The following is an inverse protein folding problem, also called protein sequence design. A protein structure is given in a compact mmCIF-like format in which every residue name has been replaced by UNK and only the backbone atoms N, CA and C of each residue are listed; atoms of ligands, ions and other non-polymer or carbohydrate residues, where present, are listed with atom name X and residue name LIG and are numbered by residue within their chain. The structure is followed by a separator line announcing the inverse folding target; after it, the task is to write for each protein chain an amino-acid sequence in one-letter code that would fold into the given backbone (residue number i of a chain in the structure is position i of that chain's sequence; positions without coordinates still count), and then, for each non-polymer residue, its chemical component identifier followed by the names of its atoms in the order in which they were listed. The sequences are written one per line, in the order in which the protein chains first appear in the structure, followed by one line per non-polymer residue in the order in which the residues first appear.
data_IF_730460891941
#
_entry.id   IF_730460891941
#
_cell.length_a   1.000
_cell.length_b   1.000
_cell.length_c   1.000
_cell.angle_alpha   90.00
_cell.angle_beta   90.00
_cell.angle_gamma   90.00
#
_symmetry.space_group_name_H-M   'P 1'
#
loop_
_entity.id
_entity.type
_entity.pdbx_description
1 polymer ?
#
# COMPACT_ATOMS: atom_id res chain seq x y z
N UNK A 1 -11.05 -2.80 -26.78
CA UNK A 1 -10.48 -2.22 -26.43
C UNK A 1 -9.68 -2.75 -24.86
N UNK A 2 -8.73 -3.20 -24.82
CA UNK A 2 -7.82 -3.54 -23.69
C UNK A 2 -7.69 -2.24 -22.51
N UNK A 3 -8.49 -1.66 -21.62
CA UNK A 3 -8.04 -1.00 -20.92
C UNK A 3 -6.63 -0.64 -20.36
N UNK A 4 -6.05 -0.21 -21.12
CA UNK A 4 -4.73 -0.85 -20.73
C UNK A 4 -3.87 0.39 -19.77
N UNK A 5 -5.06 0.61 -18.50
CA UNK A 5 -4.69 1.23 -17.16
C UNK A 5 -3.93 0.76 -16.38
N UNK A 6 -2.61 0.45 -15.78
CA UNK A 6 -2.13 0.07 -14.71
C UNK A 6 -1.42 1.29 -14.08
N UNK A 7 -0.87 0.93 -13.03
CA UNK A 7 -0.07 1.70 -12.13
C UNK A 7 -0.49 1.93 -10.59
N UNK A 8 0.01 2.43 -10.02
CA UNK A 8 -0.19 3.03 -8.18
C UNK A 8 -0.45 4.47 -8.52
N UNK A 9 -1.35 4.49 -7.52
CA UNK A 9 -1.88 6.16 -6.82
C UNK A 9 -1.54 6.14 -5.84
N UNK A 10 -0.74 7.18 -4.95
CA UNK A 10 -0.60 7.69 -3.69
C UNK A 10 -0.89 9.18 -3.17
N UNK A 11 -1.54 9.14 -1.90
CA UNK A 11 -2.68 10.11 -1.35
C UNK A 11 -2.39 9.96 -0.04
N UNK A 12 -2.55 11.07 0.73
CA UNK A 12 -2.36 11.29 2.09
C UNK A 12 -4.09 11.72 2.32
N UNK A 13 -4.93 10.79 3.18
CA UNK A 13 -6.13 11.22 3.89
C UNK A 13 -5.78 11.59 5.34
N UNK A 14 -7.29 12.34 5.41
CA UNK A 14 -7.45 12.65 7.09
C UNK A 14 -8.71 11.91 7.39
N UNK A 15 -8.33 10.95 8.79
CA UNK A 15 -10.33 10.72 9.42
C UNK A 15 -10.13 11.28 10.96
N UNK A 16 -10.42 12.69 11.22
CA UNK A 16 -10.98 13.09 12.54
C UNK A 16 -9.61 13.31 12.79
N UNK A 17 -8.50 13.07 13.83
CA UNK A 17 -7.15 13.34 13.72
C UNK A 17 -6.11 12.94 13.37
N UNK A 18 -6.18 11.20 12.69
CA UNK A 18 -5.67 10.45 12.52
C UNK A 18 -5.56 10.94 11.05
N UNK A 19 -3.97 10.84 10.53
CA UNK A 19 -3.31 11.02 9.09
C UNK A 19 -3.21 9.46 8.87
N UNK A 20 -3.92 8.94 7.70
CA UNK A 20 -3.07 7.74 6.85
C UNK A 20 -2.79 7.74 5.40
N UNK A 21 -1.67 7.12 4.70
CA UNK A 21 -1.65 6.77 3.77
C UNK A 21 -2.19 6.17 3.16
N UNK A 22 -2.63 6.51 1.96
CA UNK A 22 -3.58 5.42 0.93
C UNK A 22 -3.04 5.32 -0.80
N UNK A 23 -2.41 4.14 -0.76
CA UNK A 23 -1.99 2.73 -2.21
C UNK A 23 -3.05 2.75 -2.78
N UNK A 24 -3.14 2.69 -4.01
CA UNK A 24 -4.08 2.21 -5.02
C UNK A 24 -3.53 1.88 -5.94
N UNK A 25 -3.47 -0.01 -6.04
CA UNK A 25 -2.98 -0.50 -7.26
C UNK A 25 -4.17 -0.68 -8.22
N UNK A 26 -3.76 -0.79 -10.01
CA UNK A 26 -4.60 -1.24 -10.86
C UNK A 26 -4.13 -1.71 -11.87
N UNK A 27 -4.43 -3.00 -12.29
CA UNK A 27 -3.92 -3.64 -13.48
C UNK A 27 -2.74 -4.49 -13.53
N UNK A 28 -2.50 -4.71 -14.38
CA UNK A 28 -0.92 -5.48 -13.47
C UNK A 28 0.10 -5.12 -13.66
N UNK A 29 0.97 -4.68 -12.77
CA UNK A 29 1.98 -4.08 -12.11
C UNK A 29 3.43 -4.44 -13.23
N UNK A 30 4.16 -3.84 -14.34
CA UNK A 30 5.20 -4.27 -14.48
C UNK A 30 6.82 -3.15 -13.37
N UNK A 31 7.87 -4.04 -14.21
CA UNK A 31 8.67 -3.31 -13.79
C UNK A 31 9.04 -2.13 -14.01
N UNK A 32 8.82 -1.54 -15.08
CA UNK A 32 8.71 -0.06 -15.40
C UNK A 32 7.85 0.81 -14.81
N UNK A 33 6.87 0.57 -14.18
CA UNK A 33 5.71 1.19 -13.07
C UNK A 33 6.44 1.48 -11.68
N UNK A 34 7.07 0.31 -11.21
CA UNK A 34 7.90 0.92 -10.04
C UNK A 34 9.33 1.82 -10.45
N UNK A 35 9.64 1.66 -11.66
CA UNK A 35 11.18 2.55 -11.65
C UNK A 35 10.50 4.01 -12.15
N UNK A 36 9.35 4.39 -12.23
CA UNK A 36 9.03 5.79 -12.35
C UNK A 36 7.62 5.97 -11.00
N UNK A 37 7.21 5.33 -10.54
CA UNK A 37 6.68 5.57 -8.82
C UNK A 37 7.32 5.69 -8.03
N UNK A 38 8.75 5.18 -7.73
CA UNK A 38 9.02 5.13 -6.55
C UNK A 38 9.33 6.50 -6.01
N UNK A 39 10.66 7.14 -7.07
CA UNK A 39 11.21 8.46 -6.96
C UNK A 39 10.01 9.87 -6.46
N UNK A 40 8.69 9.38 -6.80
CA UNK A 40 7.47 10.15 -6.68
C UNK A 40 7.22 10.10 -5.25
N UNK A 41 7.28 8.85 -4.83
CA UNK A 41 6.67 8.79 -3.50
C UNK A 41 7.72 8.88 -2.64
N UNK A 42 9.06 8.67 -2.33
CA UNK A 42 9.78 9.35 -1.81
C UNK A 42 9.79 10.76 -1.84
N UNK A 43 9.56 11.40 -2.62
CA UNK A 43 9.41 12.82 -2.55
C UNK A 43 8.44 13.71 -1.91
N UNK A 44 6.92 12.99 -2.11
CA UNK A 44 5.90 13.16 -1.07
C UNK A 44 6.14 12.84 -0.20
N UNK A 45 6.72 11.64 0.38
CA UNK A 45 6.85 11.54 2.23
C UNK A 45 8.15 12.06 2.89
N UNK A 46 8.75 12.99 2.29
CA UNK A 46 10.27 13.36 2.80
C UNK A 46 9.83 14.15 3.73
N UNK A 47 9.06 15.62 3.59
CA UNK A 47 8.63 16.28 4.70
C UNK A 47 7.48 15.99 5.45
N UNK A 48 6.59 14.57 6.17
CA UNK A 48 5.83 13.80 6.94
C UNK A 48 6.81 13.57 7.99
N UNK A 49 6.87 14.26 9.05
CA UNK A 49 7.77 14.12 10.22
C UNK A 49 6.35 13.54 11.41
N UNK A 50 5.82 13.13 11.20
CA UNK A 50 4.44 12.04 11.35
C UNK A 50 5.50 10.45 12.22
N UNK A 51 5.08 10.46 13.29
CA UNK A 51 6.10 8.67 13.91
C UNK A 51 5.50 7.59 13.62
N UNK A 52 4.34 7.96 13.48
CA UNK A 52 2.95 6.46 13.06
C UNK A 52 2.54 7.21 11.87
N UNK A 53 2.42 6.15 10.85
CA UNK A 53 1.64 6.20 9.42
C UNK A 53 0.89 4.89 9.18
N UNK A 54 -0.80 5.35 9.38
CA UNK A 54 -1.48 4.26 8.97
C UNK A 54 -1.35 4.05 7.66
N UNK A 55 -1.53 3.59 6.91
CA UNK A 55 -1.42 2.91 5.53
C UNK A 55 -2.88 2.33 5.26
N UNK A 56 -3.53 2.47 4.38
CA UNK A 56 -4.71 2.02 3.42
C UNK A 56 -4.09 1.64 1.80
N UNK A 57 -3.94 0.54 1.86
CA UNK A 57 -3.97 -0.23 0.51
C UNK A 57 -4.94 -0.65 0.11
N UNK A 58 -4.95 -0.05 -1.51
CA UNK A 58 -6.15 -1.07 -1.97
C UNK A 58 -5.63 -1.45 -3.53
N UNK A 59 -6.09 -3.09 -3.18
CA UNK A 59 -5.83 -3.71 -4.62
C UNK A 59 -6.77 -4.33 -5.23
N UNK A 60 -8.16 -3.49 -5.05
CA UNK A 60 -9.71 -4.51 -5.48
C UNK A 60 -9.30 -4.37 -7.08
N UNK A 61 -8.92 -3.25 -7.77
CA UNK A 61 -8.25 -3.18 -9.05
C UNK A 61 -6.93 -4.39 -9.59
N UNK A 62 -6.12 -4.73 -8.78
CA UNK A 62 -5.33 -5.25 -9.14
C UNK A 62 -5.26 -6.57 -9.92
N UNK A 63 -4.76 -7.05 -11.20
CA UNK A 63 -4.51 -8.31 -11.91
C UNK A 63 -3.58 -8.95 -11.47
N UNK A 64 -2.35 -8.41 -11.21
CA UNK A 64 -0.79 -9.20 -11.27
C UNK A 64 -0.26 -8.43 -10.67
N UNK A 65 0.92 -8.89 -10.22
CA UNK A 65 1.92 -8.44 -10.67
C UNK A 65 3.75 -8.80 -10.84
N UNK A 66 4.65 -8.56 -11.50
CA UNK A 66 5.52 -8.68 -11.85
C UNK A 66 6.76 -9.06 -10.37
N UNK A 67 6.46 -10.20 -9.44
CA UNK A 67 7.78 -10.58 -8.77
C UNK A 67 8.86 -10.85 -8.78
N UNK A 68 9.82 -9.65 -8.51
CA UNK A 68 11.22 -9.61 -8.29
C UNK A 68 11.73 -8.54 -7.37
N UNK A 69 10.69 -7.32 -7.69
CA UNK A 69 10.68 -6.82 -6.09
C UNK A 69 9.11 -7.63 -6.12
N UNK A 70 8.31 -6.23 -5.44
CA UNK A 70 7.14 -6.60 -4.04
C UNK A 70 7.90 -6.01 -2.42
N UNK A 71 9.33 -5.37 -2.56
CA UNK A 71 10.29 -5.80 -2.28
C UNK A 71 11.19 -4.81 -2.24
N UNK A 72 12.58 -4.85 -1.63
CA UNK A 72 13.34 -3.89 -1.82
C UNK A 72 13.55 -2.77 -1.55
N UNK A 73 12.55 -2.19 -2.28
CA UNK A 73 11.66 -0.88 -1.65
C UNK A 73 10.53 -1.40 -1.42
N UNK A 74 9.42 -1.52 -0.63
CA UNK A 74 9.15 -0.90 0.67
C UNK A 74 10.49 -1.47 1.79
N UNK A 75 11.08 -1.72 1.72
CA UNK A 75 12.56 -2.11 2.54
C UNK A 75 14.16 -1.26 2.40
N UNK A 76 13.51 -0.01 1.95
CA UNK A 76 13.95 1.32 2.76
C UNK A 76 12.81 1.66 4.41
N UNK A 77 11.79 0.65 4.21
CA UNK A 77 10.75 0.91 5.05
C UNK A 77 10.56 1.90 6.36
N UNK A 78 10.35 3.28 5.56
CA UNK A 78 10.89 4.26 6.12
C UNK A 78 12.31 4.62 6.06
N UNK A 79 12.79 3.36 7.08
CA UNK A 79 14.69 3.51 7.12
C UNK A 79 14.71 4.55 7.95
N UNK A 80 14.57 6.28 7.92
CA UNK A 80 14.86 6.73 9.25
C UNK A 80 14.02 7.22 10.11
N UNK A 81 12.99 6.25 10.55
CA UNK A 81 12.50 6.56 11.78
C UNK A 81 11.12 6.81 11.70
N UNK A 82 10.50 6.40 11.26
CA UNK A 82 8.82 5.98 11.75
C UNK A 82 8.50 4.76 11.12
N UNK A 83 7.40 4.66 12.05
CA UNK A 83 6.92 2.93 11.82
C UNK A 83 5.89 3.31 11.24
N UNK A 84 5.78 2.44 10.13
CA UNK A 84 4.05 1.84 10.15
C UNK A 84 3.86 1.47 11.06
N UNK A 85 2.12 1.87 12.00
CA UNK A 85 1.14 1.50 12.96
C UNK A 85 0.79 0.56 12.52
N UNK A 86 -0.27 0.74 11.67
CA UNK A 86 -1.17 -0.56 11.02
C UNK A 86 -0.93 -0.36 9.46
N UNK A 87 -1.26 -1.29 8.87
CA UNK A 87 -1.78 -1.45 6.93
C UNK A 87 -3.00 -2.19 7.19
N UNK A 88 -3.51 -1.56 6.24
CA UNK A 88 -4.97 -2.23 6.01
C UNK A 88 -4.88 -2.35 4.77
N UNK A 89 -5.37 -3.78 4.49
CA UNK A 89 -5.21 -4.28 2.72
C UNK A 89 -6.92 -4.42 2.34
N UNK A 90 -7.00 -3.59 1.21
CA UNK A 90 -8.81 -3.78 0.90
C UNK A 90 -8.40 -4.36 -0.62
N UNK A 91 -8.88 -5.54 -1.18
CA UNK A 91 -9.20 -6.27 -2.05
C UNK A 91 -10.48 -7.31 -1.90
N UNK A 92 -10.79 -7.80 -3.51
CA UNK A 92 -11.94 -8.71 -3.93
C UNK A 92 -11.81 -9.87 -4.15
N UNK A 93 -11.95 -11.21 -3.71
CA UNK A 93 -12.06 -12.31 -4.39
C UNK A 93 -10.36 -13.39 -4.41
N UNK A 94 -9.33 -12.45 -4.15
CA UNK A 94 -8.06 -12.95 -4.87
C UNK A 94 -7.42 -12.46 -3.37
N UNK A 95 -7.76 -12.54 -2.14
CA UNK A 95 -7.31 -11.92 -1.05
C UNK A 95 -6.16 -13.29 -0.21
N UNK A 96 -6.94 -14.20 -0.32
CA UNK A 96 -5.78 -15.21 0.06
C UNK A 96 -4.67 -15.53 -0.89
N UNK A 97 -4.59 -15.45 -2.08
CA UNK A 97 -3.71 -15.20 -2.88
C UNK A 97 -2.68 -14.56 -2.84
N UNK A 98 -3.35 -13.39 -2.61
CA UNK A 98 -2.73 -11.79 -2.52
C UNK A 98 -1.82 -12.12 -0.98
N UNK A 99 -2.30 -12.59 -0.33
CA UNK A 99 -1.99 -12.59 1.42
C UNK A 99 -0.66 -13.93 1.40
N UNK A 100 -0.94 -15.09 0.71
CA UNK A 100 0.32 -16.18 0.30
C UNK A 100 1.39 -15.02 -0.34
N UNK A 101 1.43 -14.00 -1.17
CA UNK A 101 2.21 -13.49 -2.17
C UNK A 101 2.99 -12.34 -1.15
N UNK A 102 2.51 -11.93 0.03
CA UNK A 102 3.05 -10.74 0.67
C UNK A 102 3.21 -11.16 1.93
N UNK A 103 2.51 -11.79 2.52
CA UNK A 103 3.25 -12.65 3.95
C UNK A 103 4.30 -12.25 4.93
N UNK A 104 5.51 -12.41 3.76
CA UNK A 104 6.82 -12.04 4.36
C UNK A 104 7.00 -10.55 4.09
N UNK A 105 6.49 -9.55 3.90
CA UNK A 105 6.78 -8.16 3.87
C UNK A 105 5.86 -8.23 5.01
N UNK A 106 4.66 -8.22 5.49
CA UNK A 106 3.59 -7.48 6.65
C UNK A 106 4.09 -8.16 7.89
N UNK A 107 4.49 -9.28 7.82
CA UNK A 107 4.87 -9.96 9.11
C UNK A 107 5.59 -8.86 10.49
N UNK A 108 6.30 -7.77 9.88
CA UNK A 108 6.58 -7.09 11.29
C UNK A 108 5.38 -5.72 11.43
N UNK A 109 4.40 -5.93 11.11
CA UNK A 109 3.59 -4.71 10.90
C UNK A 109 2.47 -5.26 11.54
N UNK A 110 1.36 -4.57 12.24
CA UNK A 110 -0.13 -4.55 12.48
C UNK A 110 -0.83 -4.42 10.58
N UNK A 111 -0.77 -5.70 10.19
CA UNK A 111 -1.38 -6.01 8.96
C UNK A 111 -2.80 -6.66 8.72
N UNK A 112 -3.77 -6.12 8.26
CA UNK A 112 -5.02 -6.79 8.32
C UNK A 112 -5.10 -6.49 6.99
N UNK A 113 -6.29 -7.85 6.04
CA UNK A 113 -6.80 -8.05 4.42
C UNK A 113 -8.83 -7.84 5.02
N UNK A 114 -9.30 -6.90 3.91
CA UNK A 114 -10.72 -6.09 4.29
C UNK A 114 -10.82 -6.93 3.16
N UNK A 115 -12.31 -6.84 2.85
CA UNK A 115 -13.48 -7.15 1.62
C UNK A 115 -13.48 -5.32 1.13
N UNK A 116 -13.66 -4.66 2.28
CA UNK A 116 -14.85 -3.49 2.65
C UNK A 116 -13.36 -2.32 2.90
N UNK A 117 -13.57 -1.44 2.09
CA UNK A 117 -13.12 -0.32 2.26
C UNK A 117 -13.14 0.81 3.29
N UNK A 118 -14.54 0.31 3.88
CA UNK A 118 -15.22 0.78 5.22
C UNK A 118 -14.89 0.33 6.39
N UNK A 119 -14.58 -1.11 6.38
CA UNK A 119 -14.01 -2.19 7.66
C UNK A 119 -12.63 -1.63 7.78
N UNK A 120 -11.73 -1.42 6.49
CA UNK A 120 -10.30 -0.92 6.40
C UNK A 120 -10.55 -0.09 6.98
N UNK A 121 -11.02 1.18 6.85
CA UNK A 121 -10.96 2.83 7.51
C UNK A 121 -10.81 2.84 8.89
N UNK A 122 -12.41 1.70 9.30
CA UNK A 122 -12.94 2.23 10.59
C UNK A 122 -11.59 1.11 11.41
N UNK A 123 -11.11 0.34 11.08
CA UNK A 123 -9.88 -0.65 11.63
C UNK A 123 -8.54 0.35 11.98
N UNK A 124 -8.47 1.07 11.16
CA UNK A 124 -7.28 2.22 11.28
C UNK A 124 -7.37 3.26 12.04
N UNK A 125 -8.79 3.23 12.41
CA UNK A 125 -9.48 4.47 12.91
C UNK A 125 -9.66 4.03 14.52
N UNK A 126 -9.64 2.87 14.76
CA UNK A 126 -9.16 1.77 16.33
C UNK A 126 -7.92 2.77 16.79
#
# INVERSE_FOLDING_TARGET
MSNDRHGISVGIERSGSKFYMTFVAVGKLTHEDYEYMVPMLESAIAGVEAPEINVLADISELDGWELRAAWDDLKLGIAHGKAFEKIAIVGEGRIQEWMAKMADWFTPYDAKFFESKKEAREWLND
#
